data_IF_654021239434
#
_entry.id   IF_654021239434
#
_cell.length_a   1.000
_cell.length_b   1.000
_cell.length_c   1.000
_cell.angle_alpha   90.00
_cell.angle_beta   90.00
_cell.angle_gamma   90.00
#
_symmetry.space_group_name_H-M   'P 1'
#
loop_
_entity.id
_entity.type
_entity.pdbx_description
1 polymer ?
#
# COMPACT_ATOMS: atom_id res chain seq x y z
N UNK A 1 -55.54 26.86 -7.05
CA UNK A 1 -56.23 28.23 -6.71
C UNK A 1 -55.92 28.19 -5.07
N UNK A 2 -54.36 29.24 -5.05
CA UNK A 2 -54.33 29.99 -3.78
C UNK A 2 -52.72 30.42 -4.06
N UNK A 3 -53.36 30.86 -5.19
CA UNK A 3 -51.74 32.21 -6.05
C UNK A 3 -52.68 33.50 -6.04
N UNK A 4 -52.08 34.25 -4.73
CA UNK A 4 -52.61 35.26 -4.36
C UNK A 4 -51.38 35.81 -3.52
N UNK A 5 -50.07 36.17 -4.28
CA UNK A 5 -50.02 37.69 -4.93
C UNK A 5 -50.29 38.79 -3.77
N UNK A 6 -49.27 39.72 -3.26
CA UNK A 6 -49.61 40.87 -2.44
C UNK A 6 -48.89 40.80 -1.61
N UNK A 7 -47.79 41.16 -1.52
CA UNK A 7 -47.26 42.47 -1.03
C UNK A 7 -47.10 43.16 0.10
N UNK A 8 -46.05 43.08 0.56
CA UNK A 8 -44.89 44.11 1.11
C UNK A 8 -45.96 45.13 1.98
N UNK A 9 -44.81 44.74 3.28
CA UNK A 9 -44.60 45.60 4.30
C UNK A 9 -43.69 45.21 4.87
N UNK A 10 -42.29 45.43 4.56
CA UNK A 10 -41.55 46.73 4.88
C UNK A 10 -41.47 47.63 6.45
N UNK A 11 -40.72 46.62 6.98
CA UNK A 11 -40.63 47.00 8.52
C UNK A 11 -39.03 46.86 8.93
N UNK A 12 -38.06 47.56 8.55
CA UNK A 12 -37.33 48.65 8.81
C UNK A 12 -36.31 48.14 10.12
N UNK A 13 -35.20 48.65 10.66
CA UNK A 13 -34.16 48.90 11.45
C UNK A 13 -33.34 47.85 11.78
N UNK A 14 -31.79 48.41 11.39
CA UNK A 14 -30.76 48.88 12.63
C UNK A 14 -30.03 47.64 13.05
N UNK A 15 -28.92 47.14 12.37
CA UNK A 15 -27.76 46.25 12.82
C UNK A 15 -26.78 46.81 13.12
N UNK A 16 -26.36 47.04 14.23
CA UNK A 16 -25.28 48.17 15.21
C UNK A 16 -23.96 47.37 14.83
N UNK A 17 -22.96 47.96 14.78
CA UNK A 17 -21.32 47.90 15.22
C UNK A 17 -21.37 47.43 16.47
N UNK A 18 -20.56 46.45 17.15
CA UNK A 18 -19.74 46.35 18.51
C UNK A 18 -19.43 45.25 18.04
N UNK A 19 -18.16 45.74 18.54
CA UNK A 19 -16.40 45.18 18.76
C UNK A 19 -16.70 44.51 20.43
N UNK A 20 -16.30 43.26 20.05
CA UNK A 20 -16.60 42.59 21.24
C UNK A 20 -14.58 42.72 21.89
N UNK A 21 -14.14 43.43 22.89
CA UNK A 21 -13.16 43.14 23.16
C UNK A 21 -12.99 42.23 24.61
N UNK A 22 -12.52 41.17 24.06
CA UNK A 22 -12.41 39.99 25.50
C UNK A 22 -11.19 40.34 26.04
N UNK A 23 -11.35 40.51 27.00
CA UNK A 23 -10.08 40.71 28.00
C UNK A 23 -9.97 39.18 28.61
N UNK A 24 -9.14 38.69 28.44
CA UNK A 24 -8.17 37.32 29.43
C UNK A 24 -7.74 37.61 30.71
N UNK A 25 -8.69 37.12 31.30
CA UNK A 25 -8.69 36.83 33.00
C UNK A 25 -7.04 36.19 32.79
N UNK A 26 -6.15 36.07 33.57
CA UNK A 26 -4.75 35.60 34.02
C UNK A 26 -4.66 34.79 35.09
N UNK A 27 -5.48 33.84 35.61
CA UNK A 27 -5.33 33.07 37.12
C UNK A 27 -3.65 32.87 37.01
N UNK A 28 -3.55 33.06 38.08
CA UNK A 28 -1.99 32.06 38.94
C UNK A 28 -2.11 30.76 38.53
N UNK A 29 -0.84 30.54 37.75
CA UNK A 29 -0.40 28.89 36.76
C UNK A 29 -0.32 28.42 38.40
N UNK A 30 -1.10 26.84 38.10
CA UNK A 30 -0.68 25.85 39.62
C UNK A 30 0.96 25.62 39.45
N UNK A 31 0.84 25.29 40.56
CA UNK A 31 2.81 24.85 40.88
C UNK A 31 2.65 22.84 40.37
N UNK A 32 3.98 23.63 39.15
CA UNK A 32 4.64 22.53 38.78
C UNK A 32 4.81 21.36 39.54
N UNK A 33 3.98 19.95 39.23
CA UNK A 33 4.17 18.98 39.68
C UNK A 33 5.93 18.28 39.51
N UNK A 34 6.65 17.86 40.31
CA UNK A 34 8.02 17.17 40.03
C UNK A 34 8.20 16.31 39.81
N UNK A 35 7.02 15.71 39.91
CA UNK A 35 6.62 13.81 39.83
C UNK A 35 6.27 13.61 38.21
N UNK A 36 5.72 14.47 37.65
CA UNK A 36 5.12 14.29 36.39
C UNK A 36 6.31 14.15 35.46
N UNK A 37 7.48 14.26 35.57
CA UNK A 37 8.61 14.51 34.70
C UNK A 37 9.21 12.32 34.90
N UNK A 38 8.60 12.08 36.12
CA UNK A 38 9.23 10.85 36.50
C UNK A 38 8.45 9.82 35.91
N UNK A 39 6.98 10.24 35.70
CA UNK A 39 6.16 8.87 35.20
C UNK A 39 5.81 9.07 33.64
N UNK A 40 6.36 9.78 32.81
CA UNK A 40 6.37 9.89 31.40
C UNK A 40 8.47 8.75 31.42
N UNK A 41 7.60 7.61 30.92
CA UNK A 41 9.24 6.96 30.21
C UNK A 41 9.08 7.74 29.13
N UNK A 42 10.32 8.05 28.54
CA UNK A 42 11.40 8.65 27.95
C UNK A 42 10.38 8.09 26.74
N UNK A 43 9.93 8.76 25.81
CA UNK A 43 9.22 8.79 24.27
C UNK A 43 10.50 8.02 23.35
N UNK A 44 11.22 7.41 23.66
CA UNK A 44 12.30 6.65 23.22
C UNK A 44 12.05 5.33 22.71
N UNK A 45 11.71 4.82 23.76
CA UNK A 45 11.50 3.18 23.88
C UNK A 45 10.75 2.09 22.90
N UNK A 46 10.03 2.88 21.96
CA UNK A 46 8.69 2.69 20.74
C UNK A 46 9.71 3.33 19.67
N UNK A 47 10.55 2.84 18.81
CA UNK A 47 11.12 2.93 17.51
C UNK A 47 11.07 1.81 17.06
N UNK A 48 9.61 1.65 16.21
CA UNK A 48 8.96 0.95 15.14
C UNK A 48 9.75 0.63 14.27
N UNK A 49 10.12 -0.53 14.22
CA UNK A 49 10.78 -1.11 12.99
C UNK A 49 10.44 -0.53 11.76
N UNK A 50 11.22 0.09 10.78
CA UNK A 50 11.17 1.08 9.50
C UNK A 50 10.27 0.21 8.61
N UNK A 51 9.33 0.40 7.86
CA UNK A 51 8.17 0.21 7.33
C UNK A 51 9.20 -0.41 6.00
N UNK A 52 8.89 -1.90 5.74
CA UNK A 52 9.80 -2.28 4.55
C UNK A 52 9.11 -1.33 3.78
N UNK A 53 9.76 -1.25 2.69
CA UNK A 53 9.68 -0.25 1.14
C UNK A 53 9.43 -1.07 0.25
N UNK A 54 7.60 -0.84 0.39
CA UNK A 54 6.55 -1.55 -0.65
C UNK A 54 7.35 -1.77 -2.51
N UNK A 55 8.16 -1.18 -2.90
CA UNK A 55 9.30 -1.45 -4.24
C UNK A 55 10.42 -1.63 -3.56
N UNK A 56 10.56 -2.86 -2.76
CA UNK A 56 11.43 -3.40 -2.72
C UNK A 56 11.88 -4.44 -3.68
N UNK A 57 12.78 -4.98 -4.81
CA UNK A 57 13.25 -5.97 -5.62
C UNK A 57 14.13 -6.75 -5.34
N UNK A 58 14.11 -8.12 -5.21
CA UNK A 58 15.34 -8.44 -5.15
C UNK A 58 15.90 -9.59 -6.29
N UNK A 59 16.66 -8.74 -6.61
CA UNK A 59 17.50 -9.28 -7.90
C UNK A 59 18.78 -10.40 -8.05
N UNK A 60 18.19 -11.36 -9.20
CA UNK A 60 19.28 -12.80 -9.15
C UNK A 60 19.60 -13.02 -10.80
N UNK A 61 21.05 -12.97 -11.12
CA UNK A 61 22.00 -13.08 -10.02
C UNK A 61 22.76 -11.44 -9.45
N UNK A 62 23.15 -11.77 -8.16
CA UNK A 62 23.00 -10.56 -7.46
C UNK A 62 24.17 -9.60 -7.77
N UNK A 63 25.03 -10.13 -8.33
CA UNK A 63 26.40 -9.36 -9.34
C UNK A 63 25.57 -8.74 -10.73
N UNK A 64 24.04 -8.28 -11.13
CA UNK A 64 23.57 -7.72 -11.78
C UNK A 64 23.02 -6.87 -11.57
N UNK A 65 22.46 -6.71 -9.85
CA UNK A 65 21.87 -5.95 -9.12
C UNK A 65 21.76 -4.27 -10.01
N UNK A 66 22.83 -3.84 -10.25
CA UNK A 66 22.48 -2.66 -10.96
C UNK A 66 22.87 -2.26 -12.32
N UNK A 67 23.05 -3.20 -12.63
CA UNK A 67 23.09 -3.30 -14.75
C UNK A 67 22.05 -3.99 -15.25
N UNK A 68 20.88 -4.75 -14.01
CA UNK A 68 19.76 -5.48 -14.75
C UNK A 68 18.70 -4.45 -14.77
N UNK A 69 18.16 -4.35 -16.49
CA UNK A 69 16.95 -3.82 -16.66
C UNK A 69 15.85 -4.96 -17.04
N UNK A 70 15.35 -4.60 -15.36
CA UNK A 70 13.73 -5.09 -15.33
C UNK A 70 12.54 -4.82 -16.06
N UNK A 71 12.98 -3.78 -17.32
CA UNK A 71 11.27 -3.56 -17.43
C UNK A 71 11.13 -4.32 -18.84
N UNK A 72 11.86 -4.96 -19.47
CA UNK A 72 11.23 -5.98 -20.70
C UNK A 72 10.79 -7.40 -19.82
N UNK A 73 11.29 -7.36 -19.21
CA UNK A 73 11.01 -9.01 -18.38
C UNK A 73 9.51 -9.29 -17.82
N UNK A 74 9.16 -10.34 -17.94
CA UNK A 74 7.92 -10.81 -18.15
C UNK A 74 7.13 -11.18 -16.28
N UNK A 75 6.09 -10.46 -16.35
CA UNK A 75 5.94 -10.54 -14.83
C UNK A 75 5.00 -11.92 -14.69
N UNK A 76 5.52 -12.69 -14.05
CA UNK A 76 4.98 -14.25 -13.05
C UNK A 76 4.33 -13.68 -11.82
N UNK A 77 2.20 -13.99 -11.61
CA UNK A 77 2.24 -14.09 -10.46
C UNK A 77 1.98 -15.16 -9.65
N UNK A 78 1.78 -15.41 -8.54
CA UNK A 78 1.71 -16.49 -8.00
C UNK A 78 0.63 -17.22 -8.36
N UNK A 79 -0.49 -16.64 -8.69
CA UNK A 79 -2.36 -16.83 -8.76
C UNK A 79 -1.84 -17.78 -10.25
N UNK A 80 -0.85 -17.34 -11.30
CA UNK A 80 -0.79 -18.17 -12.59
C UNK A 80 -0.68 -19.26 -12.42
N UNK A 81 0.11 -19.72 -11.56
CA UNK A 81 0.30 -21.38 -11.30
C UNK A 81 -0.31 -21.70 -9.89
N UNK A 82 -1.31 -21.67 -9.15
CA UNK A 82 -2.21 -21.70 -8.24
C UNK A 82 -3.51 -22.57 -8.89
N UNK A 83 -3.65 -23.78 -8.24
CA UNK A 83 -4.41 -24.95 -8.41
C UNK A 83 -5.62 -24.55 -7.94
N UNK A 84 -6.20 -23.64 -7.36
CA UNK A 84 -7.36 -23.61 -6.18
C UNK A 84 -7.75 -22.57 -6.99
N UNK A 85 -7.36 -21.73 -7.63
CA UNK A 85 -7.97 -20.48 -8.36
C UNK A 85 -8.17 -21.09 -9.92
N UNK A 86 -9.55 -20.41 -10.61
CA UNK A 86 -10.09 -20.53 -11.70
C UNK A 86 -9.48 -19.78 -13.11
N UNK A 87 -9.19 -20.28 -14.12
CA UNK A 87 -9.17 -19.54 -15.00
C UNK A 87 -9.65 -18.13 -15.28
N UNK A 88 -10.80 -17.84 -14.78
CA UNK A 88 -10.78 -16.58 -14.40
C UNK A 88 -10.65 -15.57 -13.67
N UNK A 89 -10.06 -16.45 -12.39
CA UNK A 89 -9.42 -15.45 -11.39
C UNK A 89 -8.07 -15.18 -11.47
N UNK A 90 -7.69 -16.13 -12.36
CA UNK A 90 -6.05 -14.91 -13.14
C UNK A 90 -5.29 -16.29 -13.60
N UNK A 91 -5.34 -18.25 -13.06
CA UNK A 91 -4.63 -19.20 -13.74
C UNK A 91 -4.30 -19.37 -14.76
N UNK A 92 -3.26 -19.73 -15.14
CA UNK A 92 -3.09 -19.45 -16.56
C UNK A 92 -2.55 -21.13 -17.43
N UNK A 93 -2.31 -21.84 -16.41
CA UNK A 93 -1.87 -23.21 -16.31
C UNK A 93 -3.49 -23.91 -16.50
N UNK A 94 -2.43 -25.56 -16.78
CA UNK A 94 -4.02 -26.35 -17.05
C UNK A 94 -4.19 -27.17 -15.08
N UNK A 95 -5.01 -27.36 -14.85
CA UNK A 95 -5.16 -27.74 -13.12
C UNK A 95 -4.31 -29.08 -13.17
N UNK A 96 -3.93 -29.45 -13.80
CA UNK A 96 -3.16 -30.82 -13.70
C UNK A 96 -1.80 -30.54 -13.52
N UNK A 97 -1.03 -29.32 -13.97
CA UNK A 97 -0.09 -28.99 -14.09
C UNK A 97 0.11 -27.83 -12.86
N UNK A 98 -0.86 -27.57 -12.21
CA UNK A 98 -0.66 -26.47 -11.25
C UNK A 98 -0.40 -26.84 -9.74
N UNK A 99 0.08 -26.12 -9.09
CA UNK A 99 0.37 -26.46 -7.53
C UNK A 99 -0.55 -25.65 -6.68
N UNK A 100 -0.79 -25.99 -5.23
CA UNK A 100 -1.52 -25.70 -4.60
C UNK A 100 -0.86 -24.63 -3.88
N UNK A 101 -1.03 -23.40 -3.76
CA UNK A 101 -0.50 -22.46 -2.99
C UNK A 101 0.85 -22.04 -3.28
N UNK A 102 1.14 -21.58 -4.21
CA UNK A 102 2.37 -21.07 -4.64
C UNK A 102 3.27 -19.87 -4.19
N UNK A 103 4.01 -19.64 -3.41
CA UNK A 103 4.56 -18.34 -3.39
C UNK A 103 5.45 -18.02 -3.90
N UNK A 104 5.90 -16.54 -3.89
CA UNK A 104 6.85 -16.03 -4.60
C UNK A 104 8.38 -16.40 -4.24
N UNK A 105 8.23 -16.95 -3.31
CA UNK A 105 9.75 -17.06 -3.11
C UNK A 105 9.91 -18.44 -3.64
N UNK A 106 9.26 -19.40 -3.01
CA UNK A 106 9.35 -20.94 -4.42
C UNK A 106 9.62 -20.53 -5.90
N UNK A 107 9.02 -19.55 -6.00
CA UNK A 107 8.77 -19.57 -7.33
C UNK A 107 10.62 -18.61 -7.96
N UNK A 108 11.02 -18.02 -7.15
CA UNK A 108 12.29 -17.67 -7.46
C UNK A 108 13.62 -18.44 -7.30
N UNK A 109 13.06 -19.72 -6.43
CA UNK A 109 13.64 -20.77 -6.16
C UNK A 109 14.05 -21.44 -6.94
N UNK A 110 12.80 -21.46 -7.79
CA UNK A 110 12.74 -22.68 -8.90
C UNK A 110 13.29 -21.78 -10.15
N UNK A 111 13.29 -20.34 -10.36
CA UNK A 111 13.97 -20.02 -11.24
C UNK A 111 15.59 -19.94 -11.37
N UNK A 112 16.00 -19.69 -9.93
CA UNK A 112 17.61 -19.99 -9.55
C UNK A 112 17.95 -21.13 -10.11
N UNK A 113 17.22 -22.67 -9.41
CA UNK A 113 17.91 -24.25 -9.73
C UNK A 113 17.77 -23.73 -11.57
N UNK A 114 16.85 -23.18 -11.84
CA UNK A 114 17.20 -23.20 -13.52
C UNK A 114 17.97 -21.82 -14.07
N UNK A 115 18.84 -21.72 -12.80
CA UNK A 115 19.71 -20.34 -13.50
C UNK A 115 18.91 -19.25 -14.33
N UNK A 116 18.01 -19.41 -14.49
CA UNK A 116 17.53 -17.99 -15.32
C UNK A 116 17.45 -16.76 -14.44
N UNK A 117 17.99 -15.52 -15.20
CA UNK A 117 18.05 -14.29 -14.61
C UNK A 117 16.43 -13.49 -13.93
N UNK A 118 16.37 -13.23 -13.04
CA UNK A 118 15.08 -12.87 -12.46
C UNK A 118 14.85 -11.91 -11.28
N UNK A 119 13.57 -11.18 -11.02
CA UNK A 119 13.54 -10.21 -10.34
C UNK A 119 12.24 -10.68 -8.83
N UNK A 120 12.43 -10.67 -7.77
CA UNK A 120 11.62 -10.91 -7.12
C UNK A 120 10.78 -9.15 -6.70
N UNK A 121 9.65 -9.30 -6.47
CA UNK A 121 9.03 -7.91 -6.04
C UNK A 121 8.00 -8.39 -4.85
N UNK A 122 8.22 -9.10 -3.43
CA UNK A 122 7.46 -9.41 -2.47
C UNK A 122 5.91 -8.46 -2.36
N UNK A 123 5.87 -7.02 -2.47
CA UNK A 123 4.66 -6.49 -2.26
C UNK A 123 3.94 -6.45 -3.14
N UNK A 124 3.88 -6.89 -4.18
CA UNK A 124 3.47 -6.08 -5.51
C UNK A 124 2.22 -7.48 -5.87
N UNK A 125 0.90 -7.32 -5.16
CA UNK A 125 -0.18 -8.05 -5.48
C UNK A 125 -0.96 -8.01 -6.75
N UNK A 126 -1.37 -8.86 -7.35
CA UNK A 126 -2.27 -9.19 -8.62
C UNK A 126 -3.83 -8.20 -8.28
N UNK A 127 -3.74 -7.60 -9.76
CA UNK A 127 -4.85 -6.76 -9.70
C UNK A 127 -5.98 -7.28 -9.82
N UNK A 128 -6.11 -8.66 -10.31
CA UNK A 128 -7.12 -9.42 -10.89
C UNK A 128 -8.07 -10.13 -10.22
N UNK A 129 -7.11 -10.15 -9.10
CA UNK A 129 -7.56 -11.24 -7.84
C UNK A 129 -7.51 -10.28 -6.68
N UNK A 130 -8.87 -9.64 -5.48
CA UNK A 130 -8.56 -9.16 -4.66
C UNK A 130 -7.96 -9.61 -3.64
N UNK A 131 -8.82 -11.42 -3.69
CA UNK A 131 -8.21 -12.27 -2.37
C UNK A 131 -6.51 -12.27 -2.26
N UNK A 132 -6.27 -12.77 -3.58
CA UNK A 132 -4.56 -12.88 -3.86
C UNK A 132 -3.36 -11.61 -3.48
N UNK A 133 -4.29 -10.34 -4.27
CA UNK A 133 -3.59 -8.87 -3.84
C UNK A 133 -3.04 -9.05 -1.84
N UNK A 134 -3.43 -9.66 -1.29
CA UNK A 134 -3.40 -9.00 0.04
C UNK A 134 -2.88 -10.62 1.03
N UNK A 135 -3.63 -11.87 0.20
CA UNK A 135 -2.90 -12.86 1.18
C UNK A 135 -1.75 -14.17 0.63
N UNK A 136 -1.55 -13.48 -0.56
CA UNK A 136 -0.50 -13.93 -1.22
C UNK A 136 0.08 -12.93 -1.97
N UNK A 137 0.97 -11.65 -1.81
CA UNK A 137 1.21 -10.69 -2.37
C UNK A 137 2.86 -11.38 -2.84
N UNK A 138 2.66 -10.98 -4.62
CA UNK A 138 4.22 -10.86 -5.10
C UNK A 138 4.20 -10.80 -6.07
N UNK A 139 5.07 -10.68 -7.27
CA UNK A 139 5.69 -11.18 -8.62
C UNK A 139 7.06 -11.30 -8.64
N UNK A 140 7.06 -12.36 -9.38
CA UNK A 140 8.18 -12.25 -10.02
C UNK A 140 8.62 -12.23 -11.55
N UNK A 141 9.72 -11.23 -11.98
CA UNK A 141 10.05 -10.44 -13.09
C UNK A 141 10.69 -11.66 -14.10
N UNK A 142 10.99 -12.40 -14.84
CA UNK A 142 11.69 -13.15 -15.61
C UNK A 142 12.31 -12.80 -16.88
N UNK A 143 13.24 -12.72 -16.83
CA UNK A 143 14.00 -12.66 -18.27
C UNK A 143 14.12 -14.32 -19.09
N UNK A 144 13.46 -13.66 -19.87
CA UNK A 144 12.91 -15.12 -21.62
C UNK A 144 14.09 -14.93 -22.00
N UNK A 145 15.07 -14.16 -22.29
CA UNK A 145 16.23 -13.82 -23.09
C UNK A 145 15.69 -13.93 -24.45
N UNK A 146 16.31 -13.66 -25.69
CA UNK A 146 15.88 -13.79 -26.97
C UNK A 146 15.43 -15.18 -27.23
N UNK A 147 14.97 -16.25 -26.39
CA UNK A 147 14.49 -17.06 -26.59
C UNK A 147 13.24 -17.14 -27.87
N UNK A 148 12.87 -16.45 -28.11
CA UNK A 148 11.48 -16.12 -29.06
C UNK A 148 12.39 -16.39 -30.16
N UNK A 149 13.35 -16.27 -30.72
CA UNK A 149 14.13 -16.76 -32.18
C UNK A 149 15.28 -17.80 -32.67
N UNK A 150 13.88 -18.74 -31.43
CA UNK A 150 14.27 -20.60 -32.34
C UNK A 150 13.00 -20.80 -32.69
#
# INVERSE_FOLDING_TARGET
NLRRREERARATTMGKKGGKVRVKQVGPKAPVNPLADLVVPPEEMIHLPPKPDSNITHIWPMSETFTMDYKQFHAIYPTYLDATKTVKLGRRIAASDAVPDPSVQEIGEALRAMNVRHAVQPYKGYPRDAESRWDNPGRVLVDLGDAAAG
#
